data_IF_692843939070
#
_entry.id   IF_692843939070
#
_cell.length_a   1.000
_cell.length_b   1.000
_cell.length_c   1.000
_cell.angle_alpha   90.00
_cell.angle_beta   90.00
_cell.angle_gamma   90.00
#
_symmetry.space_group_name_H-M   'P 1'
#
loop_
_entity.id
_entity.type
_entity.pdbx_description
1 polymer ?
#
# COMPACT_ATOMS: atom_id res chain seq x y z
N UNK A 1 -24.15 -3.31 0.98
CA UNK A 1 -23.54 -2.13 1.50
C UNK A 1 -22.19 -2.44 2.29
N UNK A 2 -22.90 -3.60 3.32
CA UNK A 2 -21.76 -4.06 4.43
C UNK A 2 -20.72 -4.28 3.92
N UNK A 3 -21.08 -5.55 3.30
CA UNK A 3 -19.76 -6.24 2.28
C UNK A 3 -18.37 -5.14 2.34
N UNK A 4 -19.16 -3.80 0.96
CA UNK A 4 -18.11 -2.97 0.49
C UNK A 4 -17.20 -2.59 1.72
N UNK A 5 -18.29 -1.51 2.69
CA UNK A 5 -17.61 -1.00 3.69
C UNK A 5 -16.42 -1.85 4.56
N UNK A 6 -16.79 -3.05 4.86
CA UNK A 6 -15.73 -4.09 5.81
C UNK A 6 -14.65 -4.39 4.79
N UNK A 7 -14.78 -4.50 3.25
CA UNK A 7 -13.63 -4.31 2.39
C UNK A 7 -12.80 -3.57 2.20
N UNK A 8 -13.53 -2.48 1.80
CA UNK A 8 -12.67 -0.88 2.43
C UNK A 8 -12.05 -0.71 3.40
N UNK A 9 -12.45 -1.06 5.00
CA UNK A 9 -11.91 -0.63 5.89
C UNK A 9 -10.75 -1.76 6.49
N UNK A 10 -10.82 -3.30 6.16
CA UNK A 10 -10.12 -4.25 5.82
C UNK A 10 -8.70 -4.05 4.82
N UNK A 11 -8.74 -3.19 3.53
CA UNK A 11 -7.95 -3.24 3.16
C UNK A 11 -7.00 -1.64 3.27
N UNK A 12 -7.80 -0.89 3.88
CA UNK A 12 -7.06 -0.09 4.09
C UNK A 12 -5.94 0.25 5.64
N UNK A 13 -6.58 -0.35 6.40
CA UNK A 13 -6.01 -1.04 7.76
C UNK A 13 -5.02 -1.80 7.61
N UNK A 14 -5.20 -2.78 6.34
CA UNK A 14 -3.91 -3.42 5.98
C UNK A 14 -2.74 -2.42 5.37
N UNK A 15 -3.08 -1.39 4.88
CA UNK A 15 -2.31 -0.61 4.06
C UNK A 15 -1.50 0.30 5.22
N UNK A 16 -1.99 0.66 5.93
CA UNK A 16 -2.06 1.68 7.19
C UNK A 16 -0.88 0.35 7.66
N UNK A 17 -1.03 -1.23 8.15
CA UNK A 17 0.02 -1.86 8.98
C UNK A 17 1.11 -2.53 7.94
N UNK A 18 0.91 -1.68 7.15
CA UNK A 18 2.26 -2.46 6.35
C UNK A 18 3.13 -1.23 5.78
N UNK A 19 2.69 0.56 5.93
CA UNK A 19 3.53 1.34 5.96
C UNK A 19 3.89 1.60 7.21
N UNK A 20 2.87 0.72 8.23
CA UNK A 20 4.13 1.36 9.89
C UNK A 20 5.07 -0.22 9.95
N UNK A 21 4.46 -0.98 9.20
CA UNK A 21 6.27 -2.38 9.31
C UNK A 21 7.04 -1.55 8.56
N UNK A 22 7.08 -0.74 7.34
CA UNK A 22 8.05 -0.72 6.64
C UNK A 22 8.96 0.03 6.94
N UNK A 23 8.98 0.94 8.67
CA UNK A 23 9.72 1.56 9.00
C UNK A 23 10.68 0.72 9.82
N UNK A 24 10.30 -0.46 10.22
CA UNK A 24 11.19 -1.60 10.51
C UNK A 24 11.51 -2.54 9.99
N UNK A 25 11.55 -2.49 8.44
CA UNK A 25 12.54 -3.35 7.61
C UNK A 25 13.22 -3.11 7.40
N UNK A 26 14.12 -2.04 7.29
CA UNK A 26 15.98 -2.29 7.10
C UNK A 26 16.61 -2.82 7.91
N UNK A 27 15.73 -2.58 9.42
CA UNK A 27 16.45 -3.44 10.98
C UNK A 27 15.90 -4.84 10.98
N UNK A 28 14.91 -5.25 10.37
CA UNK A 28 14.40 -6.17 10.46
C UNK A 28 14.99 -7.34 9.39
N UNK A 29 15.43 -7.30 8.60
CA UNK A 29 16.08 -7.76 7.37
C UNK A 29 17.53 -6.98 7.38
N UNK A 30 18.17 -6.51 8.57
CA UNK A 30 19.19 -6.47 8.38
C UNK A 30 19.78 -6.11 7.11
N UNK A 31 19.92 -4.50 6.27
CA UNK A 31 19.40 -4.20 5.20
C UNK A 31 21.76 -3.65 4.98
N UNK A 32 21.88 -2.99 6.50
CA UNK A 32 23.19 -2.25 6.59
C UNK A 32 24.06 -3.09 6.62
N UNK A 33 24.08 -4.58 6.82
CA UNK A 33 24.71 -5.68 6.49
C UNK A 33 25.13 -5.94 5.04
N UNK A 34 24.51 -5.47 3.90
CA UNK A 34 24.84 -5.62 2.87
C UNK A 34 25.06 -4.33 1.58
N UNK A 35 24.31 -3.38 2.57
CA UNK A 35 24.85 -1.97 1.82
C UNK A 35 26.50 -1.96 1.83
N UNK A 36 27.00 -1.39 0.94
CA UNK A 36 27.94 -0.76 1.10
C UNK A 36 28.58 0.67 1.86
N UNK A 37 28.81 0.43 3.02
CA UNK A 37 28.72 1.22 4.40
C UNK A 37 29.87 2.91 3.68
N UNK A 38 30.61 2.21 2.59
CA UNK A 38 31.42 3.05 2.14
C UNK A 38 30.73 4.35 1.33
N UNK A 39 29.67 3.89 0.70
CA UNK A 39 28.65 5.24 -0.07
C UNK A 39 27.65 5.73 0.55
N UNK A 40 28.18 6.76 1.87
CA UNK A 40 26.87 7.30 3.33
C UNK A 40 25.95 8.05 2.77
N UNK A 41 25.74 8.93 1.11
CA UNK A 41 24.76 9.44 0.25
C UNK A 41 23.66 8.01 0.11
N UNK A 42 24.31 6.94 -0.39
CA UNK A 42 23.80 5.75 -0.81
C UNK A 42 22.76 5.49 0.34
N UNK A 43 23.61 4.97 1.14
CA UNK A 43 23.07 4.65 2.67
C UNK A 43 21.68 5.57 2.71
N UNK A 44 21.98 6.68 3.45
CA UNK A 44 20.98 7.97 3.68
C UNK A 44 20.07 8.08 2.68
N UNK A 45 20.33 8.18 1.18
CA UNK A 45 19.30 8.04 -0.04
C UNK A 45 17.88 6.73 0.52
N UNK A 46 18.62 6.08 0.67
CA UNK A 46 17.42 4.59 1.16
C UNK A 46 17.21 4.22 2.44
N UNK A 47 17.72 5.13 3.13
CA UNK A 47 16.73 5.09 4.24
C UNK A 47 15.74 6.59 4.40
N UNK A 48 16.16 7.36 4.09
CA UNK A 48 14.92 8.39 3.66
C UNK A 48 13.81 8.51 2.67
N UNK A 49 14.36 7.49 1.34
CA UNK A 49 12.98 6.99 0.85
C UNK A 49 12.24 5.82 1.44
N UNK A 50 13.06 5.06 2.55
CA UNK A 50 12.31 4.03 2.79
C UNK A 50 11.19 4.56 4.24
N UNK A 51 11.87 5.68 4.99
CA UNK A 51 11.00 6.50 6.22
C UNK A 51 9.86 7.46 5.23
N UNK A 52 10.06 7.99 3.88
CA UNK A 52 8.91 8.41 3.70
C UNK A 52 8.19 8.06 2.99
N UNK A 53 8.31 6.83 2.31
CA UNK A 53 7.67 5.91 1.65
C UNK A 53 6.55 5.71 2.99
N UNK A 54 7.37 4.83 4.29
CA UNK A 54 6.18 4.28 5.16
C UNK A 54 5.37 5.76 5.52
N UNK A 55 6.10 6.64 5.81
CA UNK A 55 4.95 7.82 6.51
C UNK A 55 3.77 8.05 5.55
N UNK A 56 3.78 8.15 3.95
CA UNK A 56 3.19 8.80 2.97
C UNK A 56 2.48 7.45 3.41
N UNK A 57 2.74 5.94 2.78
CA UNK A 57 1.63 4.58 2.85
C UNK A 57 0.37 4.44 4.17
N UNK A 58 1.46 4.64 5.70
CA UNK A 58 1.17 4.71 6.93
C UNK A 58 -0.36 6.16 7.01
N UNK A 59 0.10 7.15 7.03
CA UNK A 59 -0.50 8.44 7.12
C UNK A 59 -1.23 8.54 6.00
N UNK A 60 -1.93 8.61 5.17
CA UNK A 60 -2.46 8.22 4.09
C UNK A 60 -3.41 7.53 4.30
N UNK A 61 -2.97 6.01 4.36
CA UNK A 61 -3.96 5.17 5.10
C UNK A 61 -4.98 5.09 5.99
N UNK A 62 -4.00 5.84 7.38
CA UNK A 62 -4.62 6.72 8.22
C UNK A 62 -5.80 7.83 7.74
N UNK A 63 -5.35 8.49 6.79
CA UNK A 63 -6.78 9.60 6.61
C UNK A 63 -7.60 8.73 5.50
N UNK A 64 -7.28 7.84 4.95
CA UNK A 64 -8.53 6.87 4.32
C UNK A 64 -9.75 6.48 5.39
N UNK A 65 -8.98 5.86 6.47
CA UNK A 65 -9.84 5.50 7.93
C UNK A 65 -10.91 6.33 8.15
N UNK A 66 -9.86 7.06 8.66
CA UNK A 66 -10.58 8.60 9.20
C UNK A 66 -11.91 9.33 8.35
N UNK A 67 -11.43 8.97 7.07
CA UNK A 67 -12.83 9.71 6.08
C UNK A 67 -13.45 8.58 5.70
N UNK A 68 -13.54 6.89 5.99
CA UNK A 68 -14.06 6.37 5.80
C UNK A 68 -15.32 6.52 5.34
N UNK A 69 -15.83 6.81 6.21
CA UNK A 69 -17.51 7.20 6.43
C UNK A 69 -17.91 8.47 4.76
N UNK A 70 -17.47 9.43 4.76
CA UNK A 70 -17.34 9.95 3.94
C UNK A 70 -17.00 9.23 2.59
N UNK A 71 -16.21 8.53 1.97
CA UNK A 71 -16.51 7.65 0.82
C UNK A 71 -17.65 7.23 0.99
N UNK A 72 -17.75 6.25 1.54
CA UNK A 72 -19.34 5.97 1.77
C UNK A 72 -20.87 6.89 1.20
N UNK A 73 -20.13 8.56 0.74
CA UNK A 73 -20.81 9.55 0.40
C UNK A 73 -20.93 9.78 -0.56
N UNK A 74 -21.12 11.37 -0.48
CA UNK A 74 -21.24 12.34 -1.87
C UNK A 74 -19.19 12.87 -1.69
N UNK A 75 -19.15 12.47 -0.75
CA UNK A 75 -17.82 13.28 -1.18
C UNK A 75 -16.59 12.29 -1.96
N UNK A 76 -16.45 13.25 -3.10
CA UNK A 76 -15.93 12.91 -4.17
C UNK A 76 -14.44 12.66 -3.96
N UNK A 77 -13.28 13.47 -3.01
CA UNK A 77 -12.22 13.84 -2.47
C UNK A 77 -11.80 12.50 -1.60
N UNK A 78 -12.47 11.60 -1.07
CA UNK A 78 -12.14 10.29 -0.23
C UNK A 78 -12.38 9.47 -1.22
N UNK A 79 -12.67 9.44 -2.14
CA UNK A 79 -13.09 8.64 -3.19
C UNK A 79 -11.78 8.56 -4.09
N UNK A 80 -11.41 9.67 -4.33
CA UNK A 80 -10.09 10.06 -5.32
C UNK A 80 -8.98 9.29 -4.46
N UNK A 81 -8.90 9.94 -3.50
CA UNK A 81 -7.86 9.30 -2.34
C UNK A 81 -7.62 8.10 -2.29
N UNK A 82 -8.53 7.33 -2.44
CA UNK A 82 -8.76 5.80 -2.57
C UNK A 82 -8.36 5.27 -4.00
N UNK A 83 -8.71 5.87 -4.72
CA UNK A 83 -8.39 5.54 -6.24
C UNK A 83 -6.58 5.66 -6.32
N UNK A 84 -6.10 6.70 -5.51
CA UNK A 84 -4.98 7.09 -5.68
C UNK A 84 -4.07 5.73 -5.22
N UNK A 85 -4.28 5.56 -4.05
CA UNK A 85 -4.16 4.46 -2.83
C UNK A 85 -3.97 3.11 -3.83
N UNK A 86 -5.49 2.86 -4.64
CA UNK A 86 -5.57 1.43 -5.63
C UNK A 86 -4.28 1.44 -6.47
N UNK A 87 -3.90 2.70 -7.34
CA UNK A 87 -3.21 3.05 -8.53
C UNK A 87 -1.68 2.35 -7.24
N UNK A 88 -0.96 2.70 -6.39
CA UNK A 88 -0.01 2.46 -5.78
C UNK A 88 -0.02 1.36 -5.65
N UNK A 89 -0.72 0.47 -4.85
CA UNK A 89 -0.59 -0.65 -4.88
C UNK A 89 -1.12 -1.74 -6.02
N UNK A 90 -1.87 -1.20 -7.09
CA UNK A 90 -1.64 -2.01 -8.53
C UNK A 90 -0.16 -1.99 -8.81
N UNK A 91 0.56 -0.57 -9.09
CA UNK A 91 2.35 -0.19 -9.01
C UNK A 91 3.19 -1.57 -8.27
N UNK A 92 3.00 -1.25 -7.47
CA UNK A 92 3.23 -2.09 -6.05
C UNK A 92 3.39 -3.71 -6.73
N UNK A 93 2.30 -3.91 -6.97
CA UNK A 93 1.75 -5.59 -7.42
C UNK A 93 2.60 -5.52 -8.53
N UNK A 94 2.59 -4.77 -9.61
CA UNK A 94 3.08 -4.85 -10.81
C UNK A 94 4.58 -4.84 -10.80
N UNK A 95 5.07 -4.15 -9.81
CA UNK A 95 7.02 -4.77 -9.28
C UNK A 95 7.72 -5.66 -8.83
N UNK A 96 6.51 -6.15 -8.25
CA UNK A 96 6.76 -7.23 -7.13
C UNK A 96 6.53 -8.50 -8.10
N UNK A 97 5.91 -8.46 -8.63
CA UNK A 97 5.44 -9.38 -9.88
C UNK A 97 6.34 -9.89 -11.01
N UNK A 98 6.31 -8.66 -11.83
CA UNK A 98 6.41 -9.22 -13.09
C UNK A 98 7.98 -7.81 -13.59
N UNK A 99 7.92 -6.95 -12.66
CA UNK A 99 9.03 -6.19 -12.70
C UNK A 99 10.57 -6.39 -12.11
N UNK A 100 10.44 -6.15 -10.90
CA UNK A 100 11.36 -6.55 -9.71
C UNK A 100 11.19 -7.25 -9.00
N UNK A 101 11.20 -8.62 -9.06
CA UNK A 101 10.42 -9.39 -8.34
C UNK A 101 11.69 -9.49 -7.06
N UNK A 102 11.10 -9.90 -5.42
CA UNK A 102 12.04 -9.38 -4.57
C UNK A 102 13.07 -11.08 -4.35
N UNK A 103 14.23 -10.92 -4.65
CA UNK A 103 14.91 -12.17 -4.39
C UNK A 103 14.42 -13.08 -3.15
N UNK A 104 14.54 -14.32 -3.34
CA UNK A 104 14.21 -15.46 -2.39
C UNK A 104 14.87 -15.73 -1.15
N UNK A 105 16.09 -15.57 -1.36
CA UNK A 105 17.02 -15.18 -0.44
C UNK A 105 17.55 -14.05 0.33
N UNK A 106 18.22 -13.94 1.37
CA UNK A 106 17.90 -15.03 2.19
C UNK A 106 16.72 -15.91 2.92
N UNK A 107 15.53 -14.38 2.85
CA UNK A 107 14.32 -14.82 3.30
C UNK A 107 13.17 -15.24 2.20
N UNK A 108 12.88 -16.74 1.79
CA UNK A 108 12.43 -17.06 0.94
C UNK A 108 10.52 -16.99 1.28
N UNK A 109 10.36 -17.06 2.59
CA UNK A 109 8.95 -16.87 3.42
C UNK A 109 8.37 -15.47 3.37
N UNK A 110 9.50 -14.46 3.41
CA UNK A 110 9.30 -12.95 3.11
C UNK A 110 8.89 -12.46 1.95
N UNK A 111 9.58 -13.16 0.72
CA UNK A 111 9.33 -12.42 -0.33
C UNK A 111 7.93 -13.24 -0.78
N UNK A 112 7.85 -14.15 -0.69
CA UNK A 112 6.43 -14.62 -1.09
C UNK A 112 5.32 -14.10 -0.59
N UNK A 113 5.22 -13.92 0.90
CA UNK A 113 4.24 -13.29 1.53
C UNK A 113 4.57 -11.93 1.12
N UNK A 114 5.61 -10.81 0.88
CA UNK A 114 5.53 -9.46 -0.01
C UNK A 114 4.71 -9.99 -1.49
N UNK A 115 4.71 -10.76 -1.81
CA UNK A 115 4.05 -10.65 -3.17
C UNK A 115 2.35 -11.25 -3.05
N UNK A 116 2.49 -12.23 -1.87
CA UNK A 116 1.13 -12.94 -1.97
C UNK A 116 0.05 -11.88 -1.39
N UNK A 117 0.87 -10.90 -0.19
CA UNK A 117 -0.04 -9.27 0.06
C UNK A 117 -0.04 -8.43 -0.51
N UNK A 118 1.02 -7.76 -1.56
CA UNK A 118 0.80 -7.42 -2.48
C UNK A 118 -0.20 -7.39 -3.63
N UNK A 119 -0.02 -8.38 -4.37
CA UNK A 119 -1.20 -9.03 -5.55
C UNK A 119 -2.69 -8.91 -4.62
N UNK A 120 -2.99 -9.72 -3.69
CA UNK A 120 -4.30 -9.46 -2.87
C UNK A 120 -4.85 -8.30 -2.66
N UNK A 121 -3.58 -7.06 -1.98
CA UNK A 121 -4.69 -6.16 -1.67
C UNK A 121 -4.75 -5.18 -2.66
N UNK A 122 -3.99 -5.13 -3.80
CA UNK A 122 -3.92 -4.42 -4.84
C UNK A 122 -5.24 -4.73 -5.94
N UNK A 123 -5.65 -5.93 -5.80
CA UNK A 123 -7.05 -6.72 -6.39
C UNK A 123 -8.03 -6.18 -5.49
N UNK A 124 -8.25 -6.13 -4.35
CA UNK A 124 -8.83 -6.08 -3.14
C UNK A 124 -9.32 -4.15 -3.51
N UNK A 125 -8.43 -3.93 -2.91
CA UNK A 125 -8.51 -2.56 -3.55
C UNK A 125 -9.15 -1.78 -5.10
N UNK A 126 -8.64 -2.69 -5.70
CA UNK A 126 -9.49 -2.55 -7.23
C UNK A 126 -10.87 -2.30 -7.74
N UNK A 127 -11.29 -3.94 -6.74
CA UNK A 127 -12.17 -4.21 -6.61
C UNK A 127 -13.38 -3.01 -5.95
N UNK A 128 -13.38 -2.57 -4.89
CA UNK A 128 -13.78 -1.78 -4.11
C UNK A 128 -13.62 -0.10 -5.06
N UNK A 129 -12.58 -0.05 -5.47
CA UNK A 129 -12.66 1.39 -6.64
C UNK A 129 -13.57 1.20 -7.61
N UNK A 130 -13.55 0.23 -8.48
CA UNK A 130 -14.79 0.02 -9.73
C UNK A 130 -16.11 0.10 -9.11
N UNK A 131 -16.14 -0.38 -7.52
CA UNK A 131 -17.92 -0.27 -6.90
C UNK A 131 -18.01 1.45 -6.75
N UNK A 132 -17.13 2.03 -6.25
CA UNK A 132 -16.80 3.41 -6.00
C UNK A 132 -17.37 4.01 -7.31
N UNK A 133 -17.07 3.48 -8.37
CA UNK A 133 -17.19 4.14 -10.17
C UNK A 133 -18.63 3.63 -10.33
N UNK A 134 -19.20 2.70 -9.69
CA UNK A 134 -20.33 2.22 -10.39
C UNK A 134 -21.38 3.18 -9.05
N UNK A 135 -20.99 3.49 -7.99
CA UNK A 135 -21.89 4.31 -7.04
C UNK A 135 -21.98 5.80 -7.72
N UNK A 136 -21.02 6.54 -8.42
CA UNK A 136 -20.94 7.82 -8.47
C UNK A 136 -21.56 7.53 -10.29
N UNK A 137 -21.54 6.86 -10.82
CA UNK A 137 -22.23 6.18 -12.43
C UNK A 137 -23.98 6.29 -11.80
N UNK A 138 -24.27 5.73 -10.81
CA UNK A 138 -26.15 5.69 -10.70
C UNK A 138 -26.42 6.52 -9.74
N UNK A 139 -26.07 7.43 -9.58
CA UNK A 139 -26.60 8.93 -9.27
C UNK A 139 -26.25 10.11 -10.00
N UNK A 140 -25.54 9.71 -11.60
CA UNK A 140 -26.13 11.00 -12.09
C UNK A 140 -26.73 10.66 -13.50
N UNK A 141 -27.61 9.45 -13.10
CA UNK A 141 -28.73 8.92 -14.04
C UNK A 141 -30.20 8.91 -13.15
#
# INVERSE_FOLDING_TARGET
>A
MKRWKALYYTTTAFSMLVGLWHFFVPTMFQWYDYLPMQYENLVVGIDYTNSCFSALLCGGSLLLLLWGKRAFTDNKESKELYFFYTIIWLLRAALATWIEPWPLEPVAWAAYLQLIMSDLLAVCMLAMSLKFITMMKNKSN
#
